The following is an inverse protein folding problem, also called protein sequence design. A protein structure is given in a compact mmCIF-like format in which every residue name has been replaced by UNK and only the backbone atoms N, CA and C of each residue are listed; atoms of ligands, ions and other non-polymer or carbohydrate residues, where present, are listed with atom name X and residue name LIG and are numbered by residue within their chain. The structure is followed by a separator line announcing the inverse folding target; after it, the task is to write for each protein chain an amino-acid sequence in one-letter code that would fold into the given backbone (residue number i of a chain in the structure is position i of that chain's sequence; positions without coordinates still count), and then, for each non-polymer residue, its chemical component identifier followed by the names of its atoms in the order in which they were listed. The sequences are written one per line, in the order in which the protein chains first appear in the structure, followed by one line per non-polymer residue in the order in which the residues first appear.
data_IF_613796886079
#
_entry.id   IF_613796886079
#
_cell.length_a   1.000
_cell.length_b   1.000
_cell.length_c   1.000
_cell.angle_alpha   90.00
_cell.angle_beta   90.00
_cell.angle_gamma   90.00
#
_symmetry.space_group_name_H-M   'P 1'
#
loop_
_entity.id
_entity.type
_entity.pdbx_description
1 polymer ?
#
# COMPACT_ATOMS: atom_id res chain seq x y z
N UNK A 1 -9.64 -31.50 24.14
CA UNK A 1 -9.25 -29.96 23.88
C UNK A 1 -7.94 -29.85 23.80
N UNK A 2 -6.90 -30.04 22.44
CA UNK A 2 -5.66 -30.19 22.67
C UNK A 2 -5.03 -28.85 21.59
N UNK A 3 -4.91 -28.21 21.23
CA UNK A 3 -4.75 -27.24 20.39
C UNK A 3 -3.53 -27.19 19.79
N UNK A 4 -2.81 -28.62 19.63
CA UNK A 4 -1.54 -29.07 18.98
C UNK A 4 -1.87 -28.00 17.71
N UNK A 5 -1.34 -26.66 17.80
CA UNK A 5 -0.90 -25.94 16.64
C UNK A 5 0.21 -26.60 15.96
N UNK A 6 0.42 -27.30 14.89
CA UNK A 6 1.39 -27.43 14.04
C UNK A 6 1.83 -26.07 13.26
N UNK A 7 2.72 -25.67 13.66
CA UNK A 7 3.30 -24.71 12.66
C UNK A 7 3.90 -25.68 11.57
N UNK A 8 2.88 -25.61 10.74
CA UNK A 8 3.13 -26.13 9.72
C UNK A 8 3.84 -25.84 8.47
N UNK A 9 5.28 -25.62 8.85
CA UNK A 9 6.12 -25.13 7.49
C UNK A 9 6.23 -26.21 6.42
N UNK A 10 5.71 -25.99 5.17
CA UNK A 10 5.96 -26.43 4.16
C UNK A 10 7.69 -27.34 4.28
N UNK A 11 8.01 -28.09 4.08
CA UNK A 11 9.44 -28.52 3.99
C UNK A 11 9.37 -29.91 2.51
N UNK A 12 9.83 -30.53 1.61
CA UNK A 12 10.26 -31.27 0.79
C UNK A 12 10.77 -31.99 1.42
N UNK A 13 10.29 -33.15 1.80
CA UNK A 13 10.73 -34.62 1.94
C UNK A 13 12.24 -35.29 1.41
N UNK A 14 13.25 -34.66 2.56
CA UNK A 14 14.41 -35.56 2.93
C UNK A 14 15.98 -34.58 3.21
N UNK A 15 16.23 -35.27 3.93
CA UNK A 15 17.13 -35.32 5.25
C UNK A 15 17.21 -34.78 6.52
N UNK A 16 17.77 -35.49 7.34
CA UNK A 16 18.47 -34.91 8.41
C UNK A 16 16.81 -34.76 10.28
N UNK A 17 17.20 -35.05 10.98
CA UNK A 17 15.64 -34.66 12.03
C UNK A 17 16.21 -33.35 12.38
N UNK A 18 15.39 -32.34 12.24
CA UNK A 18 14.98 -30.79 12.57
C UNK A 18 14.60 -30.97 14.04
N UNK A 19 15.51 -30.55 15.01
CA UNK A 19 15.66 -30.13 16.11
C UNK A 19 14.41 -30.01 16.81
N UNK A 20 14.03 -30.65 17.53
CA UNK A 20 12.89 -30.86 18.07
C UNK A 20 12.89 -29.08 18.93
N UNK A 21 12.55 -28.31 18.34
CA UNK A 21 12.10 -27.22 19.77
C UNK A 21 10.74 -27.52 20.53
N UNK A 22 10.82 -27.49 21.45
CA UNK A 22 9.57 -27.50 22.64
C UNK A 22 9.40 -25.89 22.62
N UNK A 23 8.19 -25.52 22.22
CA UNK A 23 7.54 -24.18 22.79
C UNK A 23 7.40 -23.69 24.22
N UNK A 24 7.73 -24.89 24.87
CA UNK A 24 7.59 -24.69 27.02
C UNK A 24 9.00 -23.84 27.22
N UNK A 25 10.29 -24.54 26.43
CA UNK A 25 11.76 -23.44 26.92
C UNK A 25 11.55 -22.25 26.43
N UNK A 26 11.15 -22.15 25.30
CA UNK A 26 11.35 -20.67 25.02
C UNK A 26 10.22 -19.51 25.75
N UNK A 27 9.28 -20.14 26.53
CA UNK A 27 8.44 -19.66 27.00
C UNK A 27 8.57 -19.54 28.66
N UNK A 28 9.60 -20.08 29.28
CA UNK A 28 10.30 -19.65 30.51
C UNK A 28 11.47 -18.62 30.09
N UNK A 29 11.72 -18.35 29.08
CA UNK A 29 12.38 -17.16 29.00
C UNK A 29 11.53 -15.73 28.35
N UNK A 30 10.59 -15.99 27.42
CA UNK A 30 9.61 -14.93 26.98
C UNK A 30 8.25 -15.62 27.44
N UNK A 31 7.34 -15.38 28.70
CA UNK A 31 5.83 -15.52 28.79
C UNK A 31 5.06 -15.40 28.04
N UNK A 32 5.55 -14.21 27.30
CA UNK A 32 4.54 -13.68 26.42
C UNK A 32 4.57 -14.31 25.29
N UNK A 33 3.47 -14.97 24.75
CA UNK A 33 4.08 -15.85 23.06
C UNK A 33 3.67 -15.01 21.79
N UNK A 34 3.37 -13.68 22.06
CA UNK A 34 3.23 -12.78 20.59
C UNK A 34 4.37 -12.19 21.21
N UNK A 35 5.00 -11.80 21.98
CA UNK A 35 6.23 -10.95 21.92
C UNK A 35 7.43 -11.83 21.51
N UNK A 36 7.27 -13.48 22.06
CA UNK A 36 8.69 -14.43 21.35
C UNK A 36 8.72 -14.68 20.07
N UNK A 37 7.39 -14.98 19.34
CA UNK A 37 7.21 -14.73 17.81
C UNK A 37 7.82 -13.01 17.18
N UNK A 38 7.89 -12.13 18.09
CA UNK A 38 8.02 -10.86 16.89
C UNK A 38 9.59 -10.84 17.88
N UNK A 39 10.26 -11.33 18.78
CA UNK A 39 11.64 -11.25 19.21
C UNK A 39 12.31 -12.42 18.38
N UNK A 40 11.72 -13.57 17.78
CA UNK A 40 12.40 -14.18 17.15
C UNK A 40 12.73 -14.29 15.65
N UNK A 41 11.45 -13.34 15.36
CA UNK A 41 11.01 -13.21 13.55
C UNK A 41 12.06 -11.87 13.55
N UNK A 42 12.30 -10.90 14.59
CA UNK A 42 13.37 -9.87 14.91
C UNK A 42 14.71 -10.52 14.29
N UNK A 43 15.04 -11.76 15.52
CA UNK A 43 16.46 -12.47 15.28
C UNK A 43 16.43 -12.78 14.24
N UNK A 44 15.54 -13.65 13.47
CA UNK A 44 15.73 -14.54 12.16
C UNK A 44 15.87 -13.41 10.94
N UNK A 45 15.73 -12.37 11.13
CA UNK A 45 15.71 -11.50 10.15
C UNK A 45 17.05 -11.10 10.31
N UNK A 46 18.20 -10.60 11.10
CA UNK A 46 19.72 -10.48 11.17
C UNK A 46 19.87 -11.69 11.04
N UNK A 47 19.87 -13.05 11.29
CA UNK A 47 20.61 -14.51 10.87
C UNK A 47 20.52 -14.08 9.24
N UNK A 48 19.11 -13.64 8.60
CA UNK A 48 19.04 -13.58 7.07
C UNK A 48 19.77 -12.61 6.41
N UNK A 49 20.29 -12.21 7.11
CA UNK A 49 21.37 -10.75 7.09
C UNK A 49 22.86 -11.28 6.70
N UNK A 50 23.22 -12.09 7.51
CA UNK A 50 24.59 -12.70 7.74
C UNK A 50 24.97 -12.47 8.96
N UNK A 51 24.19 -12.01 9.51
CA UNK A 51 24.31 -11.96 11.43
C UNK A 51 24.85 -13.13 12.10
N UNK A 52 26.01 -13.23 13.23
CA UNK A 52 26.69 -14.54 13.50
C UNK A 52 25.80 -15.49 14.20
N UNK A 53 25.75 -16.64 14.11
CA UNK A 53 24.59 -17.70 14.79
C UNK A 53 25.65 -18.28 16.29
N UNK A 54 24.98 -17.53 17.54
CA UNK A 54 25.62 -17.89 18.94
C UNK A 54 25.32 -19.88 19.35
N UNK A 55 24.46 -20.44 18.27
CA UNK A 55 24.16 -22.00 18.34
C UNK A 55 24.62 -22.84 17.10
N UNK A 56 24.80 -23.91 17.08
CA UNK A 56 25.45 -24.75 15.99
C UNK A 56 24.31 -25.31 15.37
N UNK A 57 24.44 -25.16 14.01
CA UNK A 57 23.58 -25.06 12.98
C UNK A 57 23.06 -26.78 12.67
N UNK A 58 22.33 -26.92 13.28
CA UNK A 58 21.56 -28.41 12.39
C UNK A 58 20.48 -28.69 11.60
N UNK A 59 20.98 -27.90 10.62
CA UNK A 59 20.08 -27.64 9.22
C UNK A 59 18.60 -26.80 9.30
N UNK A 60 18.81 -26.38 10.64
CA UNK A 60 17.82 -25.31 10.77
C UNK A 60 17.60 -24.16 10.29
N UNK A 61 16.07 -24.08 9.68
CA UNK A 61 15.46 -22.50 9.34
C UNK A 61 16.22 -21.64 10.47
N UNK A 62 16.48 -19.95 9.65
CA UNK A 62 16.37 -18.85 10.58
C UNK A 62 15.39 -18.92 11.73
N UNK A 63 14.28 -18.97 11.36
CA UNK A 63 13.53 -19.05 12.54
C UNK A 63 13.26 -20.30 13.85
N UNK A 64 13.93 -21.16 12.93
CA UNK A 64 14.01 -22.40 14.31
C UNK A 64 15.35 -22.39 15.24
N UNK A 65 16.30 -21.50 14.37
CA UNK A 65 17.82 -21.60 15.04
C UNK A 65 17.49 -20.50 16.03
N UNK A 66 16.65 -19.00 15.30
CA UNK A 66 16.68 -18.25 16.55
C UNK A 66 15.60 -18.51 17.71
N UNK A 67 14.59 -19.03 17.78
CA UNK A 67 13.81 -19.93 18.61
C UNK A 67 14.93 -20.64 19.83
N UNK A 68 15.92 -21.72 18.97
CA UNK A 68 17.15 -21.96 20.23
C UNK A 68 18.06 -21.18 20.64
N UNK A 69 18.40 -20.00 19.84
CA UNK A 69 19.22 -18.82 20.44
C UNK A 69 18.43 -18.76 21.87
N UNK A 70 16.98 -18.10 22.04
CA UNK A 70 16.35 -17.50 22.51
C UNK A 70 16.27 -18.63 23.82
N UNK A 71 15.83 -20.04 23.45
CA UNK A 71 15.77 -20.98 24.94
C UNK A 71 17.00 -21.08 25.64
N UNK A 72 18.05 -21.07 24.60
CA UNK A 72 19.18 -21.29 25.69
C UNK A 72 20.06 -19.75 25.97
N UNK A 73 19.25 -18.84 25.84
CA UNK A 73 20.26 -17.70 26.51
C UNK A 73 20.62 -16.88 25.94
N UNK A 74 21.26 -17.12 24.67
CA UNK A 74 22.26 -16.86 23.43
C UNK A 74 22.21 -15.52 23.28
N UNK A 75 21.25 -15.02 23.24
CA UNK A 75 20.86 -13.21 22.75
C UNK A 75 19.92 -12.56 23.62
N UNK A 76 20.39 -11.62 23.55
CA UNK A 76 20.27 -10.68 24.47
C UNK A 76 18.49 -10.16 23.91
N UNK A 77 17.44 -10.44 24.58
CA UNK A 77 16.32 -9.69 24.54
C UNK A 77 15.79 -8.73 24.24
N UNK A 78 16.59 -7.88 25.40
CA UNK A 78 16.43 -6.23 25.17
C UNK A 78 17.00 -5.47 23.79
N UNK A 79 17.59 -6.17 23.15
CA UNK A 79 18.67 -5.81 21.74
C UNK A 79 17.68 -6.01 20.93
N UNK A 80 17.07 -7.15 20.91
CA UNK A 80 15.85 -7.58 19.98
C UNK A 80 14.79 -6.80 20.26
N UNK A 81 14.63 -6.31 21.50
CA UNK A 81 13.23 -5.19 21.66
C UNK A 81 13.92 -3.88 21.18
N UNK A 82 14.73 -3.10 21.29
CA UNK A 82 15.27 -1.89 20.31
C UNK A 82 15.33 -2.66 19.06
N UNK A 83 15.79 -3.44 18.91
CA UNK A 83 15.85 -3.54 17.10
C UNK A 83 14.63 -3.01 16.25
N UNK A 84 13.60 -3.88 17.24
CA UNK A 84 11.80 -3.95 16.90
C UNK A 84 11.48 -2.36 16.82
N UNK A 85 12.01 -1.53 17.57
CA UNK A 85 11.36 -0.06 18.39
C UNK A 85 11.99 0.47 17.23
N UNK A 86 13.46 0.55 16.62
CA UNK A 86 14.12 1.37 15.80
C UNK A 86 13.48 0.97 14.58
N UNK A 87 13.33 -0.54 13.69
CA UNK A 87 12.42 -0.29 12.41
C UNK A 87 11.38 -0.08 12.08
N UNK A 88 10.43 0.48 13.70
CA UNK A 88 8.97 0.57 13.60
C UNK A 88 9.06 2.08 13.58
N UNK A 89 10.10 2.77 13.93
CA UNK A 89 9.93 4.20 14.32
C UNK A 89 10.69 4.58 12.87
N UNK A 90 11.27 3.81 11.99
CA UNK A 90 11.54 5.02 10.78
C UNK A 90 10.39 5.49 9.77
N UNK A 91 10.09 6.78 10.12
CA UNK A 91 8.98 7.68 9.23
C UNK A 91 10.07 7.43 8.11
N UNK A 92 9.15 7.81 7.31
CA UNK A 92 9.28 8.10 5.39
C UNK A 92 9.83 9.32 5.25
N UNK A 93 10.94 9.58 4.95
CA UNK A 93 11.42 11.05 4.54
C UNK A 93 10.17 11.85 3.35
N UNK A 94 10.15 13.31 4.15
CA UNK A 94 9.01 13.86 3.47
C UNK A 94 9.57 13.79 2.07
N UNK A 95 8.48 13.31 0.60
CA UNK A 95 9.09 13.89 0.14
C UNK A 95 9.15 15.36 -0.44
N UNK A 96 10.24 15.49 -0.84
CA UNK A 96 10.35 16.76 -1.57
C UNK A 96 9.07 17.30 -1.86
N UNK A 97 8.12 18.45 -1.77
CA UNK A 97 7.32 18.86 -2.21
C UNK A 97 7.80 19.95 -3.56
N UNK A 98 7.47 19.18 -4.63
CA UNK A 98 7.77 19.48 -5.71
C UNK A 98 7.55 21.14 -5.78
N UNK A 99 7.86 22.25 -5.29
CA UNK A 99 7.38 23.53 -5.59
C UNK A 99 6.82 23.41 -7.27
N UNK A 100 5.65 22.81 -7.45
CA UNK A 100 5.25 23.02 -8.77
C UNK A 100 5.24 24.31 -9.02
N UNK A 101 6.35 24.83 -10.17
CA UNK A 101 7.10 26.13 -10.62
C UNK A 101 5.67 26.40 -11.15
N UNK A 102 5.04 27.51 -10.29
CA UNK A 102 3.89 28.60 -11.14
C UNK A 102 4.38 28.76 -12.29
N UNK A 103 4.06 27.89 -13.32
CA UNK A 103 3.83 28.06 -14.72
C UNK A 103 2.74 29.49 -14.90
N UNK A 104 3.62 30.86 -14.30
CA UNK A 104 3.13 32.02 -14.71
C UNK A 104 2.48 31.74 -16.33
N UNK A 105 1.65 30.84 -16.87
CA UNK A 105 0.92 31.03 -18.76
C UNK A 105 0.86 32.71 -18.81
N UNK A 106 1.60 33.49 -19.35
CA UNK A 106 1.01 34.92 -19.99
C UNK A 106 -0.22 34.40 -20.44
N UNK A 107 -1.34 35.41 -20.04
CA UNK A 107 -2.68 34.88 -20.64
C UNK A 107 -2.67 35.47 -21.76
N UNK A 108 -1.93 35.58 -22.78
CA UNK A 108 -1.97 37.01 -23.90
C UNK A 108 -2.00 35.36 -24.97
N UNK A 109 -1.91 34.86 -25.13
CA UNK A 109 -2.38 34.23 -26.45
C UNK A 109 -3.34 32.27 -26.21
N UNK A 110 -4.28 32.28 -26.03
CA UNK A 110 -4.82 31.07 -26.33
C UNK A 110 -4.40 29.69 -25.76
N UNK A 111 -4.75 29.04 -25.18
CA UNK A 111 -4.51 28.27 -25.22
C UNK A 111 -5.92 26.93 -24.66
N UNK A 112 -7.35 27.55 -24.91
CA UNK A 112 -8.64 27.18 -24.70
C UNK A 112 -9.53 27.86 -25.68
N UNK A 113 -9.54 27.85 -26.58
CA UNK A 113 -10.93 26.48 -27.40
C UNK A 113 -12.29 27.94 -27.37
N UNK A 114 -12.29 29.60 -26.69
CA UNK A 114 -13.35 30.32 -27.39
C UNK A 114 -12.90 30.91 -28.62
N UNK A 115 -13.32 30.28 -29.38
CA UNK A 115 -13.67 31.11 -30.64
C UNK A 115 -14.79 32.12 -30.63
N UNK A 116 -14.49 33.12 -30.44
CA UNK A 116 -15.74 34.55 -30.56
C UNK A 116 -16.47 33.99 -31.64
N UNK A 117 -17.10 33.49 -31.70
CA UNK A 117 -18.67 32.98 -32.60
C UNK A 117 -19.34 34.16 -32.94
N UNK A 118 -19.07 34.50 -33.85
CA UNK A 118 -19.76 36.36 -34.19
C UNK A 118 -21.06 35.97 -33.97
N UNK A 119 -21.76 36.75 -34.14
CA UNK A 119 -23.44 37.12 -33.95
C UNK A 119 -24.25 36.55 -35.54
N UNK A 120 -23.25 36.37 -36.34
CA UNK A 120 -23.46 36.42 -37.82
C UNK A 120 -23.85 34.44 -38.17
N UNK A 121 -23.02 33.86 -37.44
CA UNK A 121 -22.69 32.42 -37.40
C UNK A 121 -23.71 31.77 -36.86
N UNK A 122 -24.06 32.36 -35.85
CA UNK A 122 -25.52 31.53 -34.65
C UNK A 122 -26.76 31.70 -35.35
N UNK A 123 -27.47 32.79 -36.70
CA UNK A 123 -28.46 32.40 -37.44
C UNK A 123 -28.56 31.44 -38.63
N UNK A 124 -27.40 30.87 -38.68
CA UNK A 124 -27.40 29.95 -39.53
C UNK A 124 -27.33 28.77 -39.14
N UNK A 125 -26.69 28.18 -37.76
CA UNK A 125 -26.86 27.11 -37.60
C UNK A 125 -28.27 26.76 -36.34
N UNK A 126 -29.09 27.86 -36.32
CA UNK A 126 -30.28 27.65 -36.16
C UNK A 126 -31.39 26.80 -36.93
N UNK A 127 -31.20 27.40 -38.26
CA UNK A 127 -31.99 27.03 -39.46
C UNK A 127 -31.98 25.64 -39.52
N UNK A 128 -30.77 25.25 -39.43
CA UNK A 128 -30.27 23.73 -40.14
C UNK A 128 -31.12 22.30 -39.09
N UNK A 129 -31.45 23.04 -37.81
CA UNK A 129 -31.44 22.19 -36.53
C UNK A 129 -33.49 22.06 -36.66
N UNK A 130 -33.93 23.20 -37.24
CA UNK A 130 -35.31 22.82 -36.84
C UNK A 130 -36.19 22.08 -38.11
N UNK A 131 -37.01 21.04 -37.39
CA UNK A 131 -37.64 19.96 -38.14
C UNK A 131 -38.73 20.96 -39.10
N UNK A 132 -39.38 20.52 -40.30
CA UNK A 132 -40.02 21.60 -41.17
C UNK A 132 -41.66 21.72 -40.22
N UNK A 133 -42.18 21.26 -39.64
CA UNK A 133 -42.96 20.53 -38.49
C UNK A 133 -42.61 22.05 -37.28
N UNK A 134 -41.86 22.08 -36.84
CA UNK A 134 -41.60 22.98 -35.76
C UNK A 134 -41.14 24.71 -36.08
N UNK A 135 -40.83 24.82 -37.39
CA UNK A 135 -40.96 25.90 -38.18
C UNK A 135 -42.40 26.23 -38.67
N UNK A 136 -42.95 25.79 -38.58
CA UNK A 136 -44.59 26.03 -39.37
C UNK A 136 -45.57 26.28 -37.58
N UNK A 137 -45.14 25.70 -36.78
CA UNK A 137 -45.65 25.92 -35.29
C UNK A 137 -45.47 27.68 -34.59
N UNK A 138 -43.73 27.68 -35.01
CA UNK A 138 -43.84 29.07 -34.59
C UNK A 138 -44.42 30.25 -35.48
N UNK A 139 -44.50 30.23 -37.15
CA UNK A 139 -45.36 30.77 -37.83
C UNK A 139 -46.40 30.97 -37.33
N UNK A 140 -47.76 30.19 -36.84
CA UNK A 140 -49.10 29.60 -36.48
C UNK A 140 -48.84 30.69 -35.14
N UNK A 141 -48.04 30.46 -34.23
CA UNK A 141 -47.78 31.28 -33.08
C UNK A 141 -47.76 32.73 -32.83
N UNK A 142 -46.90 33.00 -34.04
CA UNK A 142 -46.71 34.60 -34.41
C UNK A 142 -47.61 35.63 -34.86
N UNK A 143 -48.41 34.40 -35.90
CA UNK A 143 -49.49 35.44 -36.71
C UNK A 143 -50.49 36.00 -35.95
N UNK A 144 -50.49 35.41 -34.80
CA UNK A 144 -51.94 35.40 -33.90
C UNK A 144 -52.12 36.04 -32.50
N UNK A 145 -50.94 36.96 -33.00
CA UNK A 145 -51.60 38.34 -31.23
C UNK A 145 -51.11 39.79 -32.01
N UNK A 146 -52.11 40.80 -32.20
CA UNK A 146 -52.18 41.88 -32.47
C UNK A 146 -52.48 42.01 -33.76
N UNK A 147 -53.87 42.63 -33.91
CA UNK A 147 -54.82 43.36 -34.51
C UNK A 147 -56.18 43.52 -34.44
N UNK A 148 -56.42 43.64 -33.33
CA UNK A 148 -57.94 45.07 -33.25
C UNK A 148 -57.97 45.26 -31.52
#
# INVERSE_FOLDING_TARGET
MDHSFEILLFYPKGASRMARVTVEDCIEKVPNRFELVLLAAQRARGLSRGEELRVDRDNDKNPVVALREIAEDKVGLDVLREGIIRSLTRAPEPEPVDEEVMDLIPTDQNIFGLQDVSAEEEHAHMADNMSPDEASAIETALGGRGRR
#
